data_IF_847916540482
#
_entry.id   IF_847916540482
#
_cell.length_a   1.000
_cell.length_b   1.000
_cell.length_c   1.000
_cell.angle_alpha   90.00
_cell.angle_beta   90.00
_cell.angle_gamma   90.00
#
_symmetry.space_group_name_H-M   'P 1'
#
loop_
_entity.id
_entity.type
_entity.pdbx_description
1 polymer ?
#
# COMPACT_ATOMS: atom_id res chain seq x y z
N UNK A 1 33.51 0.01 -20.94
CA UNK A 1 32.48 0.58 -19.68
C UNK A 1 31.21 0.15 -20.13
N UNK A 2 30.42 -1.10 -19.16
CA UNK A 2 28.82 -1.28 -19.41
C UNK A 2 28.83 -0.27 -19.04
N UNK A 3 27.47 0.41 -19.40
CA UNK A 3 26.27 1.12 -18.94
C UNK A 3 25.44 0.33 -18.27
N UNK A 4 25.89 0.08 -16.99
CA UNK A 4 24.63 -1.05 -16.38
C UNK A 4 23.47 -0.43 -16.15
N UNK A 5 22.03 -0.86 -16.69
CA UNK A 5 21.20 -0.05 -16.91
C UNK A 5 21.21 -0.23 -15.27
N UNK A 6 20.33 0.72 -14.77
CA UNK A 6 19.83 1.40 -13.24
C UNK A 6 18.70 -0.09 -13.33
N UNK A 7 18.98 -1.09 -11.85
CA UNK A 7 17.79 -1.45 -11.62
C UNK A 7 16.31 -1.02 -11.97
N UNK A 8 15.54 -1.31 -12.89
CA UNK A 8 14.26 -0.71 -12.36
C UNK A 8 13.08 -2.36 -12.25
N UNK A 9 12.06 -1.93 -11.55
CA UNK A 9 10.78 -2.83 -11.47
C UNK A 9 9.86 -3.21 -12.86
N UNK A 10 9.88 -4.65 -12.47
CA UNK A 10 8.68 -4.87 -13.41
C UNK A 10 7.08 -3.98 -13.82
N UNK A 11 6.77 -4.15 -14.66
CA UNK A 11 5.67 -3.53 -15.18
C UNK A 11 4.56 -4.40 -16.19
N UNK A 12 3.76 -4.48 -15.25
CA UNK A 12 2.86 -5.39 -15.55
C UNK A 12 1.47 -4.67 -16.19
N UNK A 13 0.65 -5.25 -17.06
CA UNK A 13 -0.47 -4.87 -17.91
C UNK A 13 -1.52 -4.55 -17.33
N UNK A 14 -2.25 -4.42 -16.46
CA UNK A 14 -3.89 -4.30 -16.15
C UNK A 14 -5.08 -4.07 -16.58
N UNK A 15 -4.79 -3.70 -17.94
CA UNK A 15 -5.65 -3.53 -18.47
C UNK A 15 -6.60 -4.44 -19.08
N UNK A 16 -8.18 -4.45 -19.82
CA UNK A 16 -8.93 -5.67 -19.92
C UNK A 16 -8.65 -6.53 -20.28
N UNK A 17 -7.96 -6.68 -21.74
CA UNK A 17 -7.25 -7.83 -22.36
C UNK A 17 -6.17 -9.12 -21.28
N UNK A 18 -6.33 -8.22 -20.15
CA UNK A 18 -5.21 -9.28 -19.20
C UNK A 18 -6.23 -9.58 -17.76
N UNK A 19 -7.16 -8.94 -17.51
CA UNK A 19 -8.11 -9.31 -16.15
C UNK A 19 -8.75 -10.08 -16.36
N UNK A 20 -9.36 -10.83 -17.65
CA UNK A 20 -10.45 -11.84 -17.48
C UNK A 20 -9.74 -13.23 -17.10
N UNK A 21 -10.49 -13.56 -15.95
CA UNK A 21 -9.86 -14.57 -15.08
C UNK A 21 -10.03 -16.10 -16.28
N UNK A 22 -9.14 -16.97 -16.11
CA UNK A 22 -8.75 -18.33 -16.75
C UNK A 22 -8.75 -18.02 -18.24
N UNK A 23 -8.27 -16.88 -18.89
CA UNK A 23 -7.77 -16.27 -20.27
C UNK A 23 -6.18 -17.03 -20.28
N UNK A 24 -5.31 -17.17 -21.04
CA UNK A 24 -3.52 -17.61 -21.15
C UNK A 24 -3.39 -16.22 -20.95
N UNK A 25 -3.91 -14.54 -21.24
CA UNK A 25 -2.86 -13.83 -20.31
C UNK A 25 -3.44 -13.71 -19.07
N UNK A 26 -4.41 -13.90 -18.89
CA UNK A 26 -4.38 -14.04 -17.50
C UNK A 26 -3.56 -14.80 -16.51
N UNK A 27 -3.52 -15.94 -17.52
CA UNK A 27 -2.49 -16.92 -16.72
C UNK A 27 -0.99 -16.44 -16.67
N UNK A 28 -0.42 -16.04 -17.78
CA UNK A 28 0.91 -14.98 -17.86
C UNK A 28 1.22 -13.70 -16.95
N UNK A 29 -0.32 -13.12 -16.89
CA UNK A 29 -0.17 -12.34 -15.96
C UNK A 29 0.70 -12.63 -14.68
N UNK A 30 -0.50 -13.73 -13.83
CA UNK A 30 -0.56 -13.95 -12.94
C UNK A 30 0.67 -14.49 -12.06
N UNK A 31 1.55 -15.03 -13.42
CA UNK A 31 2.77 -15.96 -13.12
C UNK A 31 3.58 -14.49 -13.10
N UNK A 32 3.73 -13.28 -13.86
CA UNK A 32 4.12 -12.19 -13.81
C UNK A 32 4.59 -11.69 -12.72
N UNK A 33 2.69 -11.40 -12.00
CA UNK A 33 2.85 -10.69 -10.41
C UNK A 33 3.37 -11.96 -9.80
N UNK A 34 3.70 -13.04 -9.31
CA UNK A 34 3.71 -13.93 -8.52
C UNK A 34 5.51 -13.70 -8.60
N UNK A 35 6.22 -13.65 -9.73
CA UNK A 35 7.46 -13.40 -9.70
C UNK A 35 8.01 -12.05 -9.18
N UNK A 36 7.35 -11.06 -9.91
CA UNK A 36 7.52 -9.72 -9.48
C UNK A 36 7.42 -9.78 -7.70
N UNK A 37 6.20 -10.21 -6.90
CA UNK A 37 6.32 -9.92 -5.66
C UNK A 37 7.20 -10.90 -5.19
N UNK A 38 7.68 -12.15 -5.35
CA UNK A 38 8.97 -12.56 -4.93
C UNK A 38 10.19 -12.32 -5.18
N UNK A 39 10.29 -11.47 -6.44
CA UNK A 39 12.10 -11.34 -6.22
C UNK A 39 12.21 -9.79 -6.00
N UNK A 40 11.03 -8.69 -6.04
CA UNK A 40 11.05 -7.19 -5.90
C UNK A 40 10.09 -7.21 -4.51
N UNK A 41 9.42 -7.72 -4.11
CA UNK A 41 8.22 -7.72 -3.25
C UNK A 41 7.15 -6.38 -3.46
N UNK A 42 6.77 -5.81 -4.86
CA UNK A 42 6.01 -4.88 -5.81
C UNK A 42 6.43 -5.00 -7.10
N UNK A 43 5.73 -4.16 -7.75
CA UNK A 43 5.69 -3.96 -9.09
C UNK A 43 5.10 -2.70 -9.67
N UNK A 44 5.15 -1.99 -10.51
CA UNK A 44 4.25 -0.83 -11.22
C UNK A 44 2.96 -1.82 -11.76
N UNK A 45 1.59 -1.64 -11.99
CA UNK A 45 0.82 -1.80 -12.64
C UNK A 45 0.15 -0.60 -13.65
N UNK A 46 0.32 -0.93 -14.55
CA UNK A 46 -1.05 -0.16 -15.48
C UNK A 46 -2.14 -0.86 -15.49
N UNK A 47 -2.56 0.76 -15.40
CA UNK A 47 -4.26 0.14 -14.84
C UNK A 47 -4.67 1.30 -15.39
N UNK A 48 -6.20 0.85 -16.63
CA UNK A 48 -6.81 2.25 -17.23
C UNK A 48 -8.10 2.32 -17.27
N UNK A 49 -8.35 1.96 -15.76
CA UNK A 49 -9.70 2.34 -15.18
C UNK A 49 -9.77 3.45 -14.53
N UNK A 50 -8.92 3.92 -14.73
CA UNK A 50 -8.54 5.26 -13.26
C UNK A 50 -7.93 6.91 -14.56
N UNK A 51 -8.97 7.52 -15.12
CA UNK A 51 -8.27 8.38 -15.95
C UNK A 51 -7.81 9.25 -15.44
N UNK A 52 -7.27 10.08 -16.10
CA UNK A 52 -6.37 11.49 -15.95
C UNK A 52 -7.60 12.52 -15.09
N UNK A 53 -8.89 13.04 -15.37
CA UNK A 53 -9.60 13.51 -14.47
C UNK A 53 -9.92 13.00 -13.42
N UNK A 54 -10.26 11.73 -12.98
CA UNK A 54 -10.13 11.33 -12.16
C UNK A 54 -8.95 11.68 -10.96
N UNK A 55 -8.09 10.84 -11.78
CA UNK A 55 -6.38 11.55 -10.89
C UNK A 55 -6.54 12.82 -10.28
N UNK A 56 -6.26 14.05 -11.27
CA UNK A 56 -6.45 15.12 -10.72
C UNK A 56 -7.58 15.54 -9.73
N UNK A 57 -8.58 14.83 -9.75
CA UNK A 57 -9.87 15.17 -8.89
C UNK A 57 -9.39 14.77 -7.59
N UNK A 58 -8.93 13.44 -7.47
CA UNK A 58 -8.32 13.12 -6.46
C UNK A 58 -7.40 13.61 -5.67
N UNK A 59 -6.23 14.27 -6.62
CA UNK A 59 -5.40 15.44 -5.80
C UNK A 59 -5.85 16.69 -5.21
N UNK A 60 -6.61 16.91 -6.11
CA UNK A 60 -7.27 18.12 -5.86
C UNK A 60 -8.01 18.44 -4.60
N UNK A 61 -8.78 16.81 -4.68
CA UNK A 61 -9.50 16.65 -2.94
C UNK A 61 -8.64 16.55 -1.80
N UNK A 62 -7.33 15.94 -2.09
CA UNK A 62 -6.26 15.31 -1.13
C UNK A 62 -5.90 17.05 -0.52
N UNK A 63 -5.47 17.63 -1.73
CA UNK A 63 -5.28 19.11 -1.32
C UNK A 63 -5.75 20.25 -0.40
N UNK A 64 -7.04 20.34 -1.17
CA UNK A 64 -8.61 20.36 0.22
C UNK A 64 -8.42 19.89 1.03
N UNK A 65 -8.40 18.94 1.26
CA UNK A 65 -8.32 17.96 2.57
C UNK A 65 -7.34 18.72 3.73
N UNK A 66 -5.97 18.93 2.92
CA UNK A 66 -5.01 18.77 4.12
C UNK A 66 -4.83 20.70 4.32
N UNK A 67 -5.64 21.75 3.46
CA UNK A 67 -6.10 22.91 3.97
C UNK A 67 -6.90 23.11 4.94
N UNK A 68 -7.70 22.18 5.36
CA UNK A 68 -8.30 22.08 6.45
C UNK A 68 -7.62 22.67 7.52
N UNK A 69 -8.01 23.52 9.00
CA UNK A 69 -7.59 23.81 10.00
C UNK A 69 -7.15 22.69 11.05
N UNK A 70 -5.88 22.70 11.41
CA UNK A 70 -5.44 21.83 12.44
C UNK A 70 -6.81 20.90 13.37
N UNK A 71 -7.31 22.13 14.12
CA UNK A 71 -8.13 21.20 15.48
C UNK A 71 -9.61 20.48 14.07
N UNK A 72 -9.71 20.98 12.86
CA UNK A 72 -10.85 20.14 12.64
C UNK A 72 -9.97 18.23 12.05
N UNK A 73 -8.77 18.38 11.73
CA UNK A 73 -7.67 17.05 10.84
C UNK A 73 -7.59 16.23 12.14
N UNK A 74 -6.96 16.90 13.29
CA UNK A 74 -7.06 15.76 14.48
C UNK A 74 -7.97 15.44 15.01
N UNK A 75 -9.52 15.75 14.58
CA UNK A 75 -10.89 15.12 15.11
C UNK A 75 -10.60 13.80 14.02
N UNK A 76 -9.89 13.72 13.01
CA UNK A 76 -9.81 11.81 12.60
C UNK A 76 -8.89 11.36 13.75
N UNK A 77 -9.26 10.77 14.39
CA UNK A 77 -9.00 9.75 15.69
C UNK A 77 -9.41 8.00 15.14
N UNK A 78 -8.07 7.38 15.84
CA UNK A 78 -8.69 5.90 15.59
C UNK A 78 -8.04 5.50 16.91
N UNK A 79 -7.98 4.25 17.51
CA UNK A 79 -7.35 3.04 18.59
C UNK A 79 -6.02 3.17 18.08
N UNK A 80 -6.22 2.68 17.22
CA UNK A 80 -3.99 2.53 15.78
C UNK A 80 -3.89 3.82 15.54
N UNK A 81 -3.13 4.46 15.88
CA UNK A 81 -2.34 5.76 15.51
C UNK A 81 -2.05 5.97 13.92
N UNK A 82 -1.88 5.20 13.43
CA UNK A 82 -1.49 4.95 12.07
C UNK A 82 -2.54 4.49 11.51
N UNK A 83 -4.04 4.42 12.03
CA UNK A 83 -5.39 4.87 10.97
C UNK A 83 -6.13 6.14 11.20
N UNK A 84 -6.28 6.99 12.12
CA UNK A 84 -6.10 8.59 11.70
C UNK A 84 -5.16 9.41 11.23
N UNK A 85 -5.46 10.77 11.97
CA UNK A 85 -4.30 12.07 11.49
C UNK A 85 -2.70 11.41 12.04
N UNK A 86 -2.35 11.38 11.05
CA UNK A 86 -0.86 11.17 11.50
C UNK A 86 -0.20 12.52 11.39
N UNK A 87 0.94 12.73 12.68
CA UNK A 87 1.57 13.69 12.26
C UNK A 87 2.74 13.80 13.07
N UNK A 88 4.01 13.34 13.04
CA UNK A 88 5.18 12.92 14.02
C UNK A 88 6.58 13.69 13.70
N UNK A 89 6.58 14.60 15.16
CA UNK A 89 7.75 15.18 14.99
C UNK A 89 9.13 15.11 14.60
N UNK A 90 9.28 13.52 14.59
CA UNK A 90 10.47 13.21 13.98
C UNK A 90 10.41 13.13 12.23
N UNK A 91 9.26 13.03 11.56
CA UNK A 91 9.55 13.17 10.30
C UNK A 91 8.70 14.59 9.72
N UNK A 92 9.23 14.94 10.24
CA UNK A 92 8.67 16.53 10.22
C UNK A 92 7.92 17.28 9.07
N UNK A 93 8.32 16.68 7.39
CA UNK A 93 8.05 16.93 6.40
C UNK A 93 6.28 15.93 5.91
N UNK A 94 6.30 14.93 6.80
CA UNK A 94 4.69 14.23 6.47
C UNK A 94 3.70 14.51 7.76
N UNK A 95 2.40 14.60 7.02
CA UNK A 95 1.39 14.70 7.63
C UNK A 95 0.22 13.88 6.62
N UNK A 96 -0.68 13.20 7.39
CA UNK A 96 -1.31 12.24 6.77
C UNK A 96 -2.74 12.17 7.25
N UNK A 97 -3.69 11.26 6.54
CA UNK A 97 -5.49 11.07 7.12
C UNK A 97 -5.68 9.79 6.48
N UNK A 98 -5.78 8.82 7.39
CA UNK A 98 -6.75 7.54 7.39
C UNK A 98 -7.89 8.16 6.75
N UNK A 99 -8.63 6.93 6.14
CA UNK A 99 -10.54 6.55 5.80
C UNK A 99 -10.65 5.27 6.14
N UNK A 100 -10.72 4.70 6.82
CA UNK A 100 -11.25 3.89 7.57
C UNK A 100 -12.56 3.23 6.29
N UNK A 101 -12.79 1.80 5.97
CA UNK A 101 -13.55 1.63 4.57
C UNK A 101 -14.13 2.31 4.21
N UNK A 102 -13.14 3.05 3.60
CA UNK A 102 -13.11 4.10 2.17
C UNK A 102 -14.08 3.36 0.99
N UNK A 103 -13.98 2.46 1.04
CA UNK A 103 -14.83 1.77 -0.24
C UNK A 103 -16.38 1.51 0.43
N UNK A 104 -16.69 1.38 1.48
CA UNK A 104 -18.42 1.59 2.27
C UNK A 104 -18.91 2.87 1.84
N UNK A 105 -19.87 3.50 1.37
CA UNK A 105 -20.16 4.40 1.77
C UNK A 105 -20.51 4.87 3.36
N UNK A 106 -20.77 4.21 4.55
CA UNK A 106 -20.36 4.54 5.49
C UNK A 106 -19.68 5.14 6.08
N UNK A 107 -18.71 4.31 5.72
CA UNK A 107 -16.65 4.49 6.07
C UNK A 107 -16.68 6.38 5.26
N UNK A 108 -17.03 6.18 4.00
CA UNK A 108 -16.56 7.63 3.79
C UNK A 108 -17.27 9.01 4.20
N UNK A 109 -18.56 8.68 4.39
CA UNK A 109 -19.54 9.63 5.20
C UNK A 109 -19.56 9.99 5.93
N UNK A 110 -18.89 9.02 6.91
CA UNK A 110 -18.26 9.61 8.60
C UNK A 110 -17.47 9.74 8.34
N UNK A 111 -16.26 9.69 7.69
CA UNK A 111 -14.66 10.66 7.46
C UNK A 111 -15.10 12.07 6.95
N UNK A 112 -16.18 12.21 5.64
CA UNK A 112 -16.41 13.16 5.22
C UNK A 112 -17.27 14.60 6.18
N UNK A 113 -17.83 13.77 7.12
CA UNK A 113 -18.77 14.57 7.96
C UNK A 113 -18.06 15.31 9.00
N UNK A 114 -16.82 14.63 9.36
CA UNK A 114 -15.94 14.81 10.31
C UNK A 114 -14.98 15.54 9.89
N UNK A 115 -15.00 15.59 8.64
CA UNK A 115 -13.78 16.78 7.87
C UNK A 115 -13.99 17.66 7.71
N UNK A 116 -15.43 17.88 6.90
CA UNK A 116 -16.50 19.08 5.83
C UNK A 116 -17.35 18.63 7.06
N UNK A 117 -17.85 19.47 7.77
CA UNK A 117 -19.31 19.36 8.87
C UNK A 117 -20.23 19.82 8.27
N UNK A 118 -20.06 21.20 6.91
CA UNK A 118 -20.96 21.85 6.19
C UNK A 118 -21.25 21.10 4.92
N UNK A 119 -20.59 19.78 4.80
CA UNK A 119 -20.63 18.82 3.44
C UNK A 119 -19.93 19.38 2.27
N UNK A 120 -19.27 17.75 2.49
CA UNK A 120 -18.59 18.51 0.49
C UNK A 120 -18.83 16.46 0.12
N UNK A 121 -19.60 16.62 -0.71
CA UNK A 121 -20.55 15.64 -1.51
C UNK A 121 -19.37 15.38 -2.92
N UNK A 122 -18.37 15.92 -3.00
CA UNK A 122 -17.51 15.83 -4.05
C UNK A 122 -16.54 15.26 -3.79
N UNK A 123 -15.48 15.79 -2.70
CA UNK A 123 -15.10 14.94 -1.84
C UNK A 123 -15.17 13.78 -1.38
N UNK A 124 -16.34 13.19 -0.69
CA UNK A 124 -16.50 11.92 -0.65
C UNK A 124 -16.92 11.12 -1.94
N UNK A 125 -18.06 11.44 -2.90
CA UNK A 125 -17.68 10.95 -4.38
C UNK A 125 -16.35 10.48 -4.95
N UNK A 126 -15.81 11.46 -5.25
CA UNK A 126 -14.09 11.15 -5.68
C UNK A 126 -13.38 9.93 -5.05
N UNK A 127 -13.37 10.19 -3.64
CA UNK A 127 -12.38 9.41 -2.85
C UNK A 127 -13.04 8.47 -2.57
N UNK A 128 -14.26 8.19 -2.43
CA UNK A 128 -15.22 6.78 -2.64
C UNK A 128 -14.82 6.00 -3.63
N UNK A 129 -15.37 6.70 -5.01
CA UNK A 129 -15.07 5.98 -6.41
C UNK A 129 -13.54 5.64 -6.30
N UNK A 130 -12.24 5.87 -6.15
CA UNK A 130 -11.15 5.99 -6.09
C UNK A 130 -10.69 4.70 -5.46
N UNK A 131 -10.98 4.66 -3.81
CA UNK A 131 -11.11 3.78 -2.81
C UNK A 131 -11.64 2.08 -3.93
N UNK A 132 -12.65 2.44 -4.46
CA UNK A 132 -13.51 1.46 -5.26
C UNK A 132 -12.36 0.06 -6.10
N UNK A 133 -11.99 1.59 -6.89
CA UNK A 133 -10.88 1.05 -7.82
C UNK A 133 -9.55 0.48 -7.72
N UNK A 134 -9.02 1.26 -6.65
CA UNK A 134 -7.76 0.46 -5.72
C UNK A 134 -8.10 -1.03 -5.38
N UNK A 135 -8.92 -0.82 -4.69
CA UNK A 135 -9.80 -2.24 -3.96
C UNK A 135 -9.64 -2.92 -5.20
N UNK A 136 -10.22 -2.77 -6.29
CA UNK A 136 -10.66 -3.83 -7.23
C UNK A 136 -9.16 -4.49 -8.04
N UNK A 137 -8.30 -3.39 -8.23
CA UNK A 137 -6.88 -3.43 -8.66
C UNK A 137 -6.18 -4.49 -7.67
N UNK A 138 -6.08 -4.45 -6.04
CA UNK A 138 -5.98 -5.40 -5.41
C UNK A 138 -6.50 -6.38 -5.34
N UNK A 139 -7.83 -6.79 -5.14
CA UNK A 139 -8.26 -8.17 -5.65
C UNK A 139 -7.94 -8.79 -6.57
N UNK A 140 -7.87 -8.20 -7.69
CA UNK A 140 -7.33 -8.91 -8.86
C UNK A 140 -5.94 -9.17 -8.62
N UNK A 141 -5.03 -8.58 -8.22
CA UNK A 141 -3.73 -9.20 -7.57
C UNK A 141 -3.90 -10.25 -6.59
N UNK A 142 -4.45 -10.10 -5.42
CA UNK A 142 -4.64 -11.31 -4.76
C UNK A 142 -5.62 -12.26 -5.19
N UNK A 143 -6.17 -12.47 -6.34
CA UNK A 143 -6.87 -13.74 -6.89
C UNK A 143 -5.64 -14.45 -7.71
N UNK A 144 -4.53 -13.31 -8.77
CA UNK A 144 -3.79 -14.03 -9.20
C UNK A 144 -2.52 -14.25 -8.73
N UNK A 145 -2.31 -14.00 -7.02
CA UNK A 145 -1.28 -14.37 -5.95
C UNK A 145 -1.91 -15.75 -5.32
N UNK A 146 -3.50 -15.61 -5.14
CA UNK A 146 -3.85 -16.75 -4.80
C UNK A 146 -4.04 -18.56 -5.64
N UNK A 147 -3.93 -17.58 -7.43
CA UNK A 147 -4.04 -18.42 -8.31
C UNK A 147 -2.58 -19.22 -8.45
N UNK A 148 -1.52 -18.50 -8.48
CA UNK A 148 -0.24 -19.01 -8.88
C UNK A 148 0.37 -19.68 -8.08
N UNK A 149 -0.12 -19.99 -6.48
CA UNK A 149 0.26 -20.55 -5.88
C UNK A 149 -0.52 -22.11 -5.76
N UNK A 150 -1.79 -22.20 -6.70
CA UNK A 150 -2.63 -23.17 -6.53
C UNK A 150 -3.46 -23.34 -5.52
N UNK A 151 -3.45 -22.12 -4.57
CA UNK A 151 -4.71 -22.12 -3.54
C UNK A 151 -5.90 -20.97 -3.96
N UNK A 152 -6.37 -20.94 -4.96
CA UNK A 152 -7.62 -20.04 -5.46
C UNK A 152 -9.30 -20.77 -4.53
N UNK A 153 -9.11 -21.79 -3.62
CA UNK A 153 -10.25 -22.26 -3.01
C UNK A 153 -10.14 -21.16 -2.01
N UNK A 154 -9.12 -20.43 -2.10
CA UNK A 154 -9.14 -20.11 -0.13
C UNK A 154 -9.61 -18.05 -0.63
N UNK A 155 -9.67 -17.96 -1.88
CA UNK A 155 -9.39 -16.30 -2.39
C UNK A 155 -11.15 -15.82 -1.89
N UNK A 156 -12.13 -16.51 -2.11
CA UNK A 156 -13.37 -15.72 -1.52
C UNK A 156 -13.13 -15.85 -0.18
N UNK A 157 -12.73 -16.48 0.79
CA UNK A 157 -12.89 -16.34 1.94
C UNK A 157 -11.65 -15.03 2.70
N UNK A 158 -10.84 -15.22 1.78
CA UNK A 158 -9.47 -13.86 1.96
C UNK A 158 -10.67 -12.57 1.94
N UNK A 159 -10.88 -12.30 0.40
CA UNK A 159 -11.89 -10.99 -0.29
C UNK A 159 -12.83 -10.63 1.06
N UNK A 160 -13.76 -11.80 1.49
CA UNK A 160 -14.82 -11.58 2.46
C UNK A 160 -13.90 -11.43 3.94
N UNK A 161 -13.35 -11.56 4.25
CA UNK A 161 -12.39 -10.47 5.47
C UNK A 161 -11.60 -9.61 4.92
N UNK A 162 -11.46 -9.07 4.36
CA UNK A 162 -10.96 -7.51 3.45
C UNK A 162 -11.41 -6.30 4.36
N UNK A 163 -10.67 -5.51 5.11
CA UNK A 163 -10.60 -4.31 5.52
C UNK A 163 -9.75 -3.51 4.46
N UNK A 164 -10.10 -2.23 4.32
CA UNK A 164 -9.15 -1.34 3.17
C UNK A 164 -9.39 -0.19 4.46
N UNK A 165 -8.09 0.53 4.78
CA UNK A 165 -7.83 1.80 4.78
C UNK A 165 -7.47 2.67 3.39
N UNK A 166 -7.92 3.77 3.00
CA UNK A 166 -7.40 4.68 2.34
C UNK A 166 -6.72 5.34 3.03
N UNK A 167 -5.17 5.89 2.88
CA UNK A 167 -4.63 7.27 3.52
C UNK A 167 -4.29 8.18 2.78
N UNK A 168 -4.53 9.30 2.45
CA UNK A 168 -3.96 10.23 2.15
C UNK A 168 -2.98 11.20 2.42
N UNK A 169 -1.55 11.25 1.94
CA UNK A 169 -0.59 11.63 2.67
C UNK A 169 0.16 12.81 1.82
N UNK A 170 0.76 13.97 3.10
CA UNK A 170 0.91 15.04 1.95
C UNK A 170 2.82 15.18 2.47
N UNK A 171 3.28 15.33 2.09
CA UNK A 171 5.08 15.59 2.18
C UNK A 171 5.33 17.22 2.01
N UNK A 172 5.65 17.95 2.74
CA UNK A 172 6.34 19.41 2.25
C UNK A 172 7.64 19.07 1.83
N UNK A 173 8.24 20.76 1.63
CA UNK A 173 9.55 20.81 1.38
C UNK A 173 10.08 20.66 2.35
N UNK A 174 11.64 20.37 2.18
CA UNK A 174 11.98 20.72 4.02
C UNK A 174 12.44 22.31 3.89
N UNK A 175 12.85 22.55 5.01
CA UNK A 175 13.71 24.07 5.51
C UNK A 175 14.68 23.98 5.03
N UNK A 176 15.65 25.53 5.22
CA UNK A 176 16.90 25.22 5.09
C UNK A 176 17.48 24.29 6.11
N UNK A 177 18.15 23.70 6.44
CA UNK A 177 18.88 22.61 7.74
C UNK A 177 18.00 21.85 7.96
N UNK A 178 16.88 21.22 7.62
CA UNK A 178 15.62 20.33 7.85
C UNK A 178 16.37 19.44 7.17
N UNK A 179 16.20 18.26 7.83
CA UNK A 179 16.27 16.79 7.08
C UNK A 179 15.42 16.50 5.88
N UNK A 180 15.82 16.15 4.91
CA UNK A 180 14.75 15.50 3.87
C UNK A 180 13.88 14.54 3.91
N UNK A 181 14.11 13.72 5.03
CA UNK A 181 13.39 12.06 5.31
C UNK A 181 11.82 12.91 5.66
N UNK A 182 11.14 12.34 4.26
CA UNK A 182 9.66 11.97 4.12
C UNK A 182 9.18 10.93 4.82
N UNK A 183 9.95 9.56 4.61
CA UNK A 183 9.54 8.36 5.58
C UNK A 183 10.44 7.66 6.20
N UNK A 184 10.45 7.43 7.02
CA UNK A 184 12.13 6.19 7.60
C UNK A 184 11.75 5.21 6.41
N UNK A 185 13.07 4.22 7.13
CA UNK A 185 12.80 2.97 5.89
C UNK A 185 12.15 2.30 7.15
N UNK A 186 11.16 1.43 6.08
CA UNK A 186 9.98 0.67 6.44
C UNK A 186 9.69 -0.50 5.64
N UNK A 187 9.55 -1.77 6.13
CA UNK A 187 8.07 -2.37 5.43
C UNK A 187 6.48 -2.52 5.64
N UNK A 188 5.84 -2.17 4.72
CA UNK A 188 4.25 -2.19 4.89
C UNK A 188 4.10 -3.11 5.58
N UNK A 189 2.53 -3.30 6.85
CA UNK A 189 1.82 -3.89 7.38
C UNK A 189 1.42 -4.64 6.87
N UNK A 190 0.48 -4.17 5.91
CA UNK A 190 -0.98 -4.56 5.44
C UNK A 190 0.09 -5.99 4.74
N UNK A 191 -1.27 -6.23 3.75
CA UNK A 191 -1.54 -8.09 2.78
C UNK A 191 -0.87 -6.98 1.66
N UNK A 192 -1.52 -6.42 1.18
CA UNK A 192 -0.87 -5.62 0.00
C UNK A 192 -1.14 -4.21 -0.14
N UNK A 193 -0.65 -3.03 -0.58
CA UNK A 193 -0.38 -2.07 -0.84
C UNK A 193 -0.53 -1.08 -2.33
N UNK A 194 -1.85 -0.62 -2.23
CA UNK A 194 -1.67 -0.28 -3.90
C UNK A 194 -1.29 2.17 -3.53
N UNK A 195 -0.36 2.37 -4.76
CA UNK A 195 0.03 3.46 -4.31
C UNK A 195 -0.55 4.06 -5.61
N UNK A 196 -0.72 5.47 -5.12
CA UNK A 196 -1.35 6.34 -6.31
C UNK A 196 -0.12 7.72 -5.99
N UNK A 197 0.38 8.73 -6.75
CA UNK A 197 1.42 9.62 -6.46
C UNK A 197 1.27 10.52 -7.85
N UNK A 198 1.11 12.15 -7.12
CA UNK A 198 0.78 12.94 -8.05
C UNK A 198 2.44 13.19 -9.14
N UNK A 199 2.75 12.29 -9.28
CA UNK A 199 4.12 12.37 -10.39
C UNK A 199 4.81 13.05 -9.61
N UNK A 200 5.16 13.75 -8.32
CA UNK A 200 6.03 14.13 -7.91
C UNK A 200 6.93 12.81 -6.83
N UNK A 201 8.30 12.23 -7.28
CA UNK A 201 9.10 11.56 -7.43
C UNK A 201 9.15 11.61 -5.50
N UNK A 202 10.30 10.64 -4.70
CA UNK A 202 10.46 10.87 -3.58
C UNK A 202 10.76 9.49 -2.95
N UNK A 203 9.86 8.57 -3.20
CA UNK A 203 9.86 7.09 -3.00
C UNK A 203 11.23 6.59 -3.43
N UNK A 204 11.77 5.74 -2.71
CA UNK A 204 12.92 4.38 -3.31
C UNK A 204 12.54 3.44 -2.08
N UNK A 205 12.71 2.32 -3.12
CA UNK A 205 12.78 0.81 -3.04
C UNK A 205 14.14 0.12 -2.71
N UNK A 206 14.23 -0.28 -1.79
CA UNK A 206 15.29 -1.32 -1.43
C UNK A 206 15.39 -2.49 -2.12
N UNK A 207 16.11 -2.83 -2.76
CA UNK A 207 16.24 -4.40 -3.62
C UNK A 207 16.92 -5.52 -2.58
N UNK A 208 16.90 -6.79 -3.20
CA UNK A 208 17.49 -7.87 -2.09
C UNK A 208 19.01 -7.54 -2.28
N UNK A 209 19.77 -7.39 -3.06
CA UNK A 209 20.75 -6.85 -3.17
C UNK A 209 21.47 -5.27 -2.34
N UNK A 210 20.41 -4.74 -1.84
CA UNK A 210 20.69 -3.55 -0.78
C UNK A 210 20.92 -2.20 -1.76
N UNK A 211 20.22 -2.63 -2.60
CA UNK A 211 20.29 -1.26 -3.92
C UNK A 211 19.23 -0.30 -3.58
N UNK A 212 19.14 0.51 -3.57
CA UNK A 212 17.83 1.80 -3.61
C UNK A 212 17.76 2.41 -5.14
N UNK A 213 16.25 1.94 -5.39
CA UNK A 213 15.79 2.23 -7.16
C UNK A 213 14.96 3.62 -6.04
N UNK A 214 15.32 4.33 -6.89
CA UNK A 214 14.38 5.56 -6.90
C UNK A 214 13.28 5.28 -7.92
N UNK A 215 12.19 5.64 -7.41
CA UNK A 215 10.78 5.06 -8.20
C UNK A 215 10.22 6.87 -8.53
N UNK A 216 9.79 6.73 -9.83
CA UNK A 216 8.54 7.42 -9.89
C UNK A 216 7.40 7.16 -10.88
N UNK A 217 6.22 6.87 -10.19
CA UNK A 217 5.10 6.39 -10.80
C UNK A 217 4.57 6.69 -12.09
N UNK A 218 4.65 6.55 -13.40
CA UNK A 218 3.92 7.06 -14.44
C UNK A 218 2.88 7.46 -14.39
N UNK A 219 1.87 8.51 -15.02
CA UNK A 219 0.67 8.64 -15.19
C UNK A 219 0.46 6.98 -15.74
N UNK A 220 -1.33 6.69 -14.92
CA UNK A 220 -2.08 5.74 -15.37
C UNK A 220 -1.55 4.42 -14.67
N UNK A 221 -0.39 4.82 -13.84
CA UNK A 221 0.48 3.18 -12.94
C UNK A 221 0.07 3.77 -11.64
N UNK A 222 -0.03 2.62 -10.99
CA UNK A 222 0.16 2.48 -9.81
C UNK A 222 1.14 1.21 -9.28
N UNK A 223 1.85 1.60 -7.79
CA UNK A 223 2.89 1.01 -7.54
C UNK A 223 1.91 -0.06 -6.63
N UNK A 224 2.28 -1.54 -6.52
CA UNK A 224 1.68 -2.33 -6.35
C UNK A 224 2.46 -3.25 -5.19
N UNK A 225 2.69 -3.30 -3.55
CA UNK A 225 3.63 -4.17 -3.45
C UNK A 225 2.64 -4.58 -1.74
N UNK A 226 3.67 -5.76 -1.76
CA UNK A 226 3.61 -6.70 -0.93
C UNK A 226 3.73 -6.05 0.88
N UNK A 227 2.73 -6.20 1.48
CA UNK A 227 3.33 -6.28 3.26
C UNK A 227 3.56 -7.45 3.91
N UNK A 228 3.99 -7.03 5.10
CA UNK A 228 4.13 -8.25 5.96
C UNK A 228 3.37 -9.36 6.01
N UNK A 229 2.33 -9.44 6.00
CA UNK A 229 0.88 -9.76 6.46
C UNK A 229 0.69 -11.40 4.76
N UNK A 230 1.28 -10.41 4.04
CA UNK A 230 1.76 -11.23 2.99
C UNK A 230 2.84 -12.34 2.58
N UNK A 231 3.92 -11.83 3.33
CA UNK A 231 5.35 -12.63 3.29
C UNK A 231 4.92 -13.77 4.37
N UNK A 232 4.25 -13.16 5.61
CA UNK A 232 3.48 -14.28 6.74
C UNK A 232 3.07 -15.52 5.71
N UNK A 233 1.82 -14.76 4.97
CA UNK A 233 0.85 -15.79 4.33
C UNK A 233 1.41 -16.46 3.38
N UNK A 234 2.34 -15.96 2.63
CA UNK A 234 3.53 -17.16 1.67
C UNK A 234 4.36 -17.79 1.88
N UNK A 235 4.02 -18.36 3.36
CA UNK A 235 5.37 -18.85 4.18
C UNK A 235 6.76 -18.28 4.27
N UNK A 236 7.24 -17.12 3.72
CA UNK A 236 8.15 -16.45 3.10
C UNK A 236 8.84 -16.74 2.02
N UNK A 237 8.03 -17.05 0.49
CA UNK A 237 7.74 -17.10 -0.50
C UNK A 237 7.70 -15.37 -1.29
N UNK A 238 7.29 -14.75 -1.00
CA UNK A 238 6.84 -13.40 -1.48
C UNK A 238 7.67 -12.48 -0.42
N UNK A 239 8.30 -11.35 -1.21
CA UNK A 239 9.01 -10.34 -0.11
C UNK A 239 8.72 -9.52 0.12
N UNK A 240 8.72 -8.84 1.80
CA UNK A 240 8.20 -7.37 1.52
C UNK A 240 9.27 -6.26 1.85
N UNK A 241 9.29 -5.67 0.66
CA UNK A 241 10.39 -4.87 0.28
C UNK A 241 10.63 -3.43 1.33
N UNK A 242 11.68 -3.03 1.84
CA UNK A 242 12.64 -2.04 2.84
C UNK A 242 11.93 -1.16 1.57
N UNK A 243 11.52 0.41 2.03
CA UNK A 243 11.14 1.72 1.24
C UNK A 243 11.33 2.33 2.26
N UNK A 244 11.45 3.79 1.49
CA UNK A 244 11.64 5.01 2.41
C UNK A 244 10.81 6.31 1.40
N UNK A 245 10.68 7.46 1.96
CA UNK A 245 10.45 8.50 1.01
C UNK A 245 11.61 9.95 1.54
N UNK A 246 12.26 9.71 0.23
CA UNK A 246 13.39 10.85 0.63
C UNK A 246 12.64 12.51 -0.43
N UNK A 247 12.39 13.44 -0.20
CA UNK A 247 11.40 14.62 -0.92
C UNK A 247 13.02 15.12 -1.16
N UNK A 248 13.14 15.25 -2.37
CA UNK A 248 14.24 15.59 -3.82
C UNK A 248 14.06 16.42 -4.32
N UNK A 249 12.61 16.90 -4.79
CA UNK A 249 11.82 17.79 -5.49
C UNK A 249 11.69 19.14 -5.17
N UNK A 250 11.48 20.14 -5.88
CA UNK A 250 11.13 21.61 -5.76
C UNK A 250 9.46 21.50 -5.60
N UNK A 251 8.45 20.84 -5.75
CA UNK A 251 7.01 20.66 -5.46
C UNK A 251 6.65 19.76 -4.33
N UNK A 252 5.50 19.98 -3.50
CA UNK A 252 4.78 19.20 -2.75
C UNK A 252 4.59 18.13 -3.33
N UNK A 253 5.01 17.08 -2.38
CA UNK A 253 4.30 15.40 -2.61
C UNK A 253 2.98 15.17 -2.24
N UNK A 254 2.41 14.59 -3.14
CA UNK A 254 0.62 14.26 -2.85
C UNK A 254 1.55 12.64 -2.86
N UNK A 255 0.43 11.06 -2.29
CA UNK A 255 -0.23 10.31 -2.36
C UNK A 255 -0.97 9.58 -1.74
N UNK A 256 -1.72 8.63 -2.23
CA UNK A 256 -2.54 8.18 -1.74
C UNK A 256 -2.33 6.70 -2.10
N UNK A 257 -2.47 6.40 -0.52
CA UNK A 257 -2.05 4.66 -0.52
C UNK A 257 -3.49 4.15 -0.35
N UNK A 258 -3.76 2.54 -0.61
CA UNK A 258 -4.72 1.62 -0.14
C UNK A 258 -4.04 0.84 0.42
N UNK A 259 -4.57 0.31 1.53
CA UNK A 259 -3.75 -0.36 2.50
C UNK A 259 -5.29 -1.73 2.59
N UNK A 260 -4.50 -3.06 2.59
CA UNK A 260 -5.52 -4.23 2.95
C UNK A 260 -5.33 -4.80 3.60
N UNK A 261 -6.22 -4.83 4.89
CA UNK A 261 -5.91 -5.52 6.21
C UNK A 261 -6.97 -6.56 6.39
N UNK A 262 -6.35 -8.00 6.88
CA UNK A 262 -7.55 -9.01 7.05
C UNK A 262 -7.87 -9.06 8.05
N UNK A 263 -9.61 -9.05 8.37
CA UNK A 263 -9.76 -9.95 9.51
C UNK A 263 -9.86 -10.41 10.20
N UNK A 264 -8.72 -11.11 10.80
CA UNK A 264 -8.76 -12.77 10.84
C UNK A 264 -7.66 -13.13 11.23
N UNK A 265 -6.83 -14.45 11.28
CA UNK A 265 -5.82 -15.30 11.22
C UNK A 265 -4.83 -14.93 9.85
N UNK A 266 -3.70 -14.42 10.27
CA UNK A 266 -2.85 -14.59 9.22
C UNK A 266 -1.90 -15.74 9.29
N UNK A 267 -1.76 -16.69 8.55
CA UNK A 267 -1.88 -18.25 8.46
C UNK A 267 -0.88 -18.60 6.97
N UNK A 268 -0.02 -19.36 6.64
CA UNK A 268 0.33 -20.04 5.70
C UNK A 268 -0.24 -21.15 5.40
N UNK A 269 -0.96 -21.00 4.35
CA UNK A 269 -2.04 -22.43 3.61
C UNK A 269 -1.11 -23.73 3.67
N UNK A 270 -1.86 -24.97 4.10
CA UNK A 270 -1.32 -26.01 4.55
C UNK A 270 -0.56 -26.68 2.68
N UNK A 271 -1.12 -26.12 1.74
CA UNK A 271 -0.53 -26.15 0.38
C UNK A 271 1.05 -25.59 0.36
N UNK A 272 1.02 -24.51 1.05
CA UNK A 272 2.40 -24.05 0.63
C UNK A 272 3.51 -24.34 1.96
N UNK A 273 3.28 -25.19 2.95
CA UNK A 273 4.15 -26.04 3.66
C UNK A 273 4.52 -27.75 3.18
N UNK A 274 5.77 -28.06 3.42
CA UNK A 274 5.85 -29.25 3.02
C UNK A 274 7.38 -29.78 4.11
N UNK A 275 7.86 -30.49 3.50
CA UNK A 275 9.27 -30.92 4.40
C UNK A 275 10.11 -30.03 3.55
N UNK A 276 10.48 -29.52 2.73
CA UNK A 276 11.19 -28.48 1.84
C UNK A 276 11.21 -27.46 2.25
N UNK A 277 9.61 -26.46 2.79
CA UNK A 277 9.08 -25.51 2.87
C UNK A 277 8.32 -25.69 4.48
N UNK A 278 9.70 -25.84 5.55
CA UNK A 278 8.31 -25.98 6.88
C UNK A 278 7.79 -24.33 7.16
N UNK A 279 7.12 -24.45 8.07
CA UNK A 279 6.56 -23.17 8.54
C UNK A 279 6.96 -22.40 9.22
N UNK A 280 7.46 -21.08 8.30
CA UNK A 280 8.62 -19.96 9.12
C UNK A 280 7.81 -19.36 9.95
N UNK A 281 6.76 -19.02 10.09
CA UNK A 281 5.70 -18.01 11.14
C UNK A 281 4.53 -18.82 11.53
N UNK A 282 4.35 -18.56 13.11
CA UNK A 282 3.23 -18.95 13.38
C UNK A 282 2.28 -18.13 13.50
N UNK A 283 0.95 -18.70 13.16
CA UNK A 283 -0.21 -17.90 12.97
C UNK A 283 -0.39 -16.41 13.90
N UNK A 284 -1.43 -15.62 13.51
CA UNK A 284 -1.24 -14.66 14.40
C UNK A 284 -2.16 -13.79 13.64
N UNK A 285 -2.75 -13.15 14.48
CA UNK A 285 -4.35 -12.08 14.45
C UNK A 285 -3.40 -11.07 13.05
N UNK A 286 -3.86 -10.69 12.36
CA UNK A 286 -3.75 -9.29 11.45
C UNK A 286 -3.00 -8.19 12.12
N UNK A 287 -4.16 -7.73 13.07
CA UNK A 287 -4.87 -6.03 13.83
C UNK A 287 -3.18 -6.42 14.33
N UNK A 288 -2.66 -7.51 15.27
CA UNK A 288 -2.06 -7.74 16.24
C UNK A 288 -0.94 -7.24 15.73
N UNK A 289 -0.49 -7.58 14.79
CA UNK A 289 1.15 -7.29 13.90
C UNK A 289 0.78 -5.77 14.16
N UNK A 290 -0.02 -5.38 13.47
CA UNK A 290 -0.08 -3.48 13.67
C UNK A 290 0.10 -2.84 14.54
N UNK A 291 -0.27 -3.53 15.99
CA UNK A 291 -0.49 -2.86 17.41
C UNK A 291 0.90 -3.09 17.75
N UNK A 292 1.65 -4.03 17.48
CA UNK A 292 2.96 -4.56 17.93
C UNK A 292 3.99 -3.44 17.10
N UNK A 293 3.76 -3.40 16.56
CA UNK A 293 4.29 -2.10 15.26
C UNK A 293 3.89 -0.56 15.58
N UNK A 294 2.98 -0.59 16.50
CA UNK A 294 2.62 0.71 16.64
C UNK A 294 3.15 1.10 18.36
N UNK A 295 3.36 -0.47 18.91
CA UNK A 295 3.78 -0.20 20.61
C UNK A 295 5.08 -0.21 20.51
N UNK A 296 5.79 -0.67 19.61
CA UNK A 296 6.99 -1.15 19.96
C UNK A 296 8.57 -0.23 19.25
N UNK A 297 8.75 0.11 20.09
CA UNK A 297 9.52 1.45 19.69
C UNK A 297 11.19 1.31 19.26
N UNK A 298 11.41 -0.08 19.97
CA UNK A 298 12.91 -0.72 19.49
C UNK A 298 12.74 -1.22 17.82
N UNK A 299 11.87 -2.12 17.78
CA UNK A 299 11.84 -2.99 16.51
C UNK A 299 11.37 -1.61 14.95
N UNK A 300 10.65 -0.67 15.44
CA UNK A 300 10.41 0.08 14.36
C UNK A 300 11.95 -0.10 13.49
N UNK A 301 12.81 -0.51 13.36
CA UNK A 301 14.17 -0.71 12.57
C UNK A 301 14.51 -1.88 12.08
N UNK A 302 14.29 -2.65 12.72
CA UNK A 302 14.26 -4.28 12.52
C UNK A 302 13.10 -4.96 11.88
N UNK A 303 12.79 -5.68 11.21
CA UNK A 303 12.31 -6.74 10.35
C UNK A 303 10.71 -7.01 11.29
N UNK A 304 9.89 -6.14 11.70
CA UNK A 304 8.77 -6.60 12.17
C UNK A 304 8.24 -7.72 12.70
N UNK A 305 8.62 -8.83 11.46
CA UNK A 305 8.42 -10.19 10.93
C UNK A 305 8.96 -11.11 11.67
N UNK A 306 10.39 -10.81 12.50
CA UNK A 306 11.03 -11.63 13.17
C UNK A 306 10.25 -11.75 14.73
N UNK A 307 9.37 -11.16 15.19
CA UNK A 307 8.68 -11.38 16.58
C UNK A 307 7.74 -12.55 15.86
N UNK A 308 7.62 -12.96 14.68
CA UNK A 308 6.16 -14.05 14.43
C UNK A 308 6.84 -14.89 13.63
N UNK A 309 8.48 -15.12 13.43
CA UNK A 309 9.18 -16.61 12.97
C UNK A 309 9.01 -17.73 14.14
N UNK A 310 9.39 -18.67 13.67
CA UNK A 310 9.30 -20.21 14.31
C UNK A 310 10.85 -20.72 14.72
#
# INVERSE_FOLDING_TARGET
MDLQAKPQLPIIDFTEANLRPGSGSWLLTSNEVRHALEEYGCFVAVYDKINMQMSNDVFRASKELFELPLETKVKNVSDNIYYGYLKLPVIPLYESLGIRNATTCDGIRSFGNTMFPSGNEKFCKTMHSHANQLAELEQMVARMVFKSYGVEKHYESHVNSMDYLLRVMKYRLPQKEESNVGAHVHTDKSFITILHENQVGGLEIKTKANEWIAMRIPPFCYLVMAGDALLAWSNGKIHSAFHQVIIKGEKQRFSVGLFSFVNGIIEAPEELVDKEHPRQYKPFHHYDLMDFYANDEDNKTECTMQAFRL
#
